data_IF_419428873214
#
_entry.id   IF_419428873214
#
_cell.length_a   1.000
_cell.length_b   1.000
_cell.length_c   1.000
_cell.angle_alpha   90.00
_cell.angle_beta   90.00
_cell.angle_gamma   90.00
#
_symmetry.space_group_name_H-M   'P 1'
#
loop_
_entity.id
_entity.type
_entity.pdbx_description
1 polymer ?
#
# COMPACT_ATOMS: atom_id res chain seq x y z
N UNK A 1 12.99 -15.64 -5.84
CA UNK A 1 11.98 -14.89 -6.41
C UNK A 1 11.23 -13.90 -5.65
N UNK A 2 11.05 -12.49 -5.18
CA UNK A 2 9.75 -12.00 -4.44
C UNK A 2 8.99 -12.40 -5.02
N UNK A 3 7.98 -13.13 -3.97
CA UNK A 3 6.67 -13.93 -4.66
C UNK A 3 5.52 -12.18 -4.27
N UNK A 4 5.84 -11.57 -3.62
CA UNK A 4 4.46 -10.47 -4.16
C UNK A 4 5.66 -8.74 -4.42
N UNK A 5 5.37 -7.99 -5.61
CA UNK A 5 5.93 -6.89 -5.88
C UNK A 5 6.33 -5.93 -4.87
N UNK A 6 7.84 -5.99 -5.48
CA UNK A 6 8.48 -4.77 -4.21
C UNK A 6 8.43 -3.60 -4.05
N UNK A 7 7.77 -3.09 -5.71
CA UNK A 7 7.35 -1.56 -5.79
C UNK A 7 6.21 -1.31 -5.00
N UNK A 8 5.07 -2.86 -5.04
CA UNK A 8 3.64 -2.11 -4.48
C UNK A 8 3.01 -2.99 -3.30
N UNK A 9 3.81 -3.57 -2.89
CA UNK A 9 3.63 -5.32 -1.86
C UNK A 9 2.24 -5.34 -2.24
N UNK A 10 1.44 -5.17 -3.66
CA UNK A 10 0.01 -5.82 -3.67
C UNK A 10 -0.11 -7.51 -4.49
N UNK A 11 0.49 -7.10 -5.56
CA UNK A 11 0.57 -8.28 -6.30
C UNK A 11 1.87 -8.65 -6.34
N UNK A 12 1.79 -10.63 -7.31
CA UNK A 12 2.72 -11.40 -7.59
C UNK A 12 3.63 -10.84 -8.22
N UNK A 13 4.83 -10.85 -8.36
CA UNK A 13 6.13 -10.26 -9.48
C UNK A 13 6.19 -11.45 -10.45
N UNK A 14 5.17 -11.29 -11.46
CA UNK A 14 4.62 -11.65 -12.69
C UNK A 14 5.72 -11.26 -13.46
N UNK A 15 6.53 -10.14 -13.45
CA UNK A 15 7.70 -9.68 -14.64
C UNK A 15 8.75 -9.10 -14.35
N UNK A 16 10.15 -8.88 -15.33
CA UNK A 16 10.99 -8.08 -14.30
C UNK A 16 10.82 -6.83 -15.16
N UNK A 17 11.77 -5.93 -14.40
CA UNK A 17 11.74 -4.63 -14.72
C UNK A 17 13.11 -4.26 -14.94
N UNK A 18 13.24 -3.19 -16.21
CA UNK A 18 14.79 -2.81 -16.06
C UNK A 18 14.67 -1.26 -15.21
N UNK A 19 15.04 -1.41 -14.05
CA UNK A 19 15.37 -0.25 -13.08
C UNK A 19 15.41 1.24 -13.69
N UNK A 20 16.80 1.07 -14.61
CA UNK A 20 17.19 2.02 -15.53
C UNK A 20 16.87 1.42 -16.42
N UNK A 21 16.33 1.95 -17.74
CA UNK A 21 15.53 1.70 -18.89
C UNK A 21 16.72 1.67 -20.17
N UNK A 22 15.88 0.34 -20.95
CA UNK A 22 17.03 -0.36 -22.15
C UNK A 22 17.09 0.65 -22.73
N UNK A 23 16.27 1.70 -23.02
CA UNK A 23 16.28 2.96 -24.35
C UNK A 23 17.21 3.81 -24.10
N UNK A 24 17.06 4.01 -22.55
CA UNK A 24 18.36 5.29 -22.37
C UNK A 24 19.56 4.89 -21.92
N UNK A 25 19.53 3.43 -21.58
CA UNK A 25 20.69 2.82 -20.61
C UNK A 25 21.03 0.97 -21.18
N UNK A 26 21.11 1.15 -22.77
CA UNK A 26 21.16 -0.18 -22.92
C UNK A 26 22.77 -0.82 -22.39
N UNK A 27 23.85 -0.54 -21.65
CA UNK A 27 24.76 -1.16 -21.36
C UNK A 27 24.32 -1.47 -20.23
N UNK A 28 23.23 -1.22 -19.42
CA UNK A 28 23.10 -2.07 -18.08
C UNK A 28 21.27 -2.94 -18.25
N UNK A 29 21.37 -3.64 -19.84
CA UNK A 29 19.89 -4.16 -19.76
C UNK A 29 19.99 -5.74 -19.22
N UNK A 30 21.17 -5.95 -19.27
CA UNK A 30 21.50 -7.30 -19.56
C UNK A 30 22.11 -7.60 -17.74
N UNK A 31 22.35 -6.35 -16.70
CA UNK A 31 22.70 -6.61 -15.92
C UNK A 31 21.71 -7.19 -15.01
N UNK A 32 22.08 -8.50 -13.70
CA UNK A 32 21.09 -8.81 -13.02
C UNK A 32 20.65 -7.88 -11.93
N UNK A 33 21.40 -7.11 -11.74
CA UNK A 33 21.19 -6.09 -10.50
C UNK A 33 20.01 -4.96 -10.96
N UNK A 34 19.89 -4.38 -12.10
CA UNK A 34 19.14 -3.90 -13.31
C UNK A 34 17.87 -4.57 -13.46
N UNK A 35 17.49 -6.31 -13.36
CA UNK A 35 16.31 -6.79 -13.85
C UNK A 35 15.78 -6.81 -11.65
N UNK A 36 14.37 -6.04 -11.88
CA UNK A 36 13.72 -5.72 -10.70
C UNK A 36 12.45 -6.66 -11.08
N UNK A 37 11.98 -8.05 -9.81
CA UNK A 37 11.12 -8.08 -9.80
C UNK A 37 10.11 -6.96 -9.42
N UNK A 38 9.06 -7.02 -10.33
CA UNK A 38 7.84 -6.03 -10.70
C UNK A 38 6.49 -7.01 -11.22
N UNK A 39 5.33 -6.25 -10.33
CA UNK A 39 3.96 -6.56 -11.48
C UNK A 39 3.99 -5.73 -12.70
N UNK A 40 3.51 -6.15 -13.85
CA UNK A 40 2.92 -5.84 -14.89
C UNK A 40 2.67 -4.52 -14.49
N UNK A 41 1.37 -4.41 -13.35
CA UNK A 41 0.87 -2.70 -13.61
C UNK A 41 1.68 -1.95 -13.10
N UNK A 42 2.93 -2.05 -12.00
CA UNK A 42 3.96 -1.46 -11.52
C UNK A 42 4.73 -0.86 -13.11
N UNK A 43 5.07 -2.11 -13.58
CA UNK A 43 6.32 -1.98 -14.74
C UNK A 43 5.32 -0.85 -15.99
N UNK A 44 4.06 -1.00 -16.09
CA UNK A 44 3.22 -0.01 -16.89
C UNK A 44 3.41 1.77 -16.25
N UNK A 45 3.41 1.68 -14.80
CA UNK A 45 3.21 2.98 -14.47
C UNK A 45 4.76 4.05 -14.68
N UNK A 46 6.27 2.83 -14.54
CA UNK A 46 7.57 3.59 -14.22
C UNK A 46 7.74 4.01 -16.02
N UNK A 47 7.45 2.71 -16.83
CA UNK A 47 8.12 3.08 -18.06
C UNK A 47 9.53 3.24 -18.34
N UNK A 48 9.79 4.17 -18.78
CA UNK A 48 11.48 4.98 -19.15
C UNK A 48 11.56 6.21 -17.71
N UNK A 49 10.66 5.98 -16.60
CA UNK A 49 10.98 7.39 -15.75
C UNK A 49 12.03 6.45 -14.72
N UNK A 50 12.75 7.03 -14.38
CA UNK A 50 13.85 6.98 -13.47
C UNK A 50 14.50 8.32 -12.26
N UNK A 51 14.43 9.08 -12.90
CA UNK A 51 14.37 10.61 -12.67
C UNK A 51 13.51 11.76 -13.09
N UNK A 52 12.76 12.42 -11.83
CA UNK A 52 11.90 13.46 -12.05
C UNK A 52 12.71 14.44 -12.94
N UNK A 53 11.70 14.97 -13.88
CA UNK A 53 12.54 16.29 -14.97
C UNK A 53 12.84 17.24 -14.78
N UNK A 54 12.41 17.97 -13.29
CA UNK A 54 12.41 19.19 -12.57
C UNK A 54 13.78 18.86 -11.64
N UNK A 55 13.65 18.20 -10.80
CA UNK A 55 14.66 17.91 -9.61
C UNK A 55 16.00 17.26 -9.94
N UNK A 56 15.85 16.30 -11.00
CA UNK A 56 16.88 14.96 -11.28
C UNK A 56 16.53 13.93 -10.32
N UNK A 57 16.34 14.06 -9.45
CA UNK A 57 16.25 13.31 -8.04
C UNK A 57 15.56 11.98 -8.91
N UNK A 58 15.74 10.91 -8.46
CA UNK A 58 15.22 9.40 -7.94
C UNK A 58 13.79 9.47 -7.42
N UNK A 59 13.11 8.95 -8.36
CA UNK A 59 11.56 8.83 -8.46
C UNK A 59 11.37 7.12 -7.69
N UNK A 60 12.17 6.48 -8.02
CA UNK A 60 11.43 5.17 -7.49
C UNK A 60 12.42 4.60 -6.71
N UNK A 61 12.63 3.77 -5.47
CA UNK A 61 12.68 2.87 -4.58
C UNK A 61 13.40 1.86 -5.36
N UNK A 62 15.22 1.69 -5.55
CA UNK A 62 15.34 0.25 -5.90
C UNK A 62 15.70 -0.69 -5.07
N UNK A 63 14.88 -1.88 -5.69
CA UNK A 63 14.38 -2.91 -4.27
C UNK A 63 15.82 -3.35 -3.42
N UNK A 64 16.80 -3.61 -4.65
CA UNK A 64 17.98 -4.32 -4.08
C UNK A 64 18.75 -3.31 -3.13
N UNK A 65 19.01 -2.08 -3.55
CA UNK A 65 19.90 -1.05 -2.95
C UNK A 65 19.05 0.02 -1.94
N UNK A 66 17.99 0.22 -2.43
CA UNK A 66 18.00 1.44 -1.36
C UNK A 66 16.93 0.61 0.13
N UNK A 67 17.34 1.03 1.17
CA UNK A 67 16.51 0.47 2.29
C UNK A 67 15.60 1.76 2.84
N UNK A 68 14.31 0.87 2.91
CA UNK A 68 13.01 1.81 3.32
C UNK A 68 13.41 1.82 5.26
N UNK A 69 12.62 3.04 5.90
CA UNK A 69 12.90 3.55 7.27
C UNK A 69 11.86 2.46 7.83
N UNK A 70 12.91 1.85 8.62
CA UNK A 70 11.84 0.91 9.82
C UNK A 70 11.11 2.03 10.86
N UNK A 71 10.92 3.04 10.40
CA UNK A 71 9.66 3.75 11.20
C UNK A 71 8.08 3.84 10.92
N UNK A 72 7.32 3.85 11.03
CA UNK A 72 5.92 4.18 9.95
C UNK A 72 6.47 5.57 9.45
N UNK A 73 6.00 5.41 8.09
CA UNK A 73 5.75 7.15 7.09
C UNK A 73 4.45 6.76 6.41
N UNK A 74 4.00 6.02 6.58
CA UNK A 74 2.36 5.32 5.42
C UNK A 74 1.50 5.78 6.70
N UNK A 75 0.58 6.24 6.68
CA UNK A 75 -0.38 6.86 7.27
C UNK A 75 -1.70 6.29 6.59
N UNK A 76 -2.79 6.03 6.95
CA UNK A 76 -4.14 6.37 6.96
C UNK A 76 -5.59 6.72 7.49
N UNK A 77 -6.30 7.89 6.22
CA UNK A 77 -7.28 8.75 6.59
C UNK A 77 -8.36 8.20 6.32
N UNK A 78 -9.19 8.11 7.16
CA UNK A 78 -10.82 7.59 6.79
C UNK A 78 -11.83 8.40 7.26
N UNK A 79 -12.72 8.70 5.88
CA UNK A 79 -13.90 9.48 6.07
C UNK A 79 -15.23 8.74 5.50
N UNK A 80 -15.96 8.99 6.68
CA UNK A 80 -17.46 8.13 6.87
C UNK A 80 -18.55 9.58 5.87
N UNK A 81 -19.00 9.19 4.54
CA UNK A 81 -20.06 9.66 4.54
C UNK A 81 -21.16 9.43 4.22
N UNK A 82 -22.06 9.81 4.30
CA UNK A 82 -23.71 9.25 4.26
C UNK A 82 -24.24 8.07 3.65
N UNK A 83 -23.34 7.92 2.51
CA UNK A 83 -23.73 6.65 1.28
C UNK A 83 -22.30 5.85 1.22
N UNK A 84 -21.30 6.04 1.40
CA UNK A 84 -19.64 5.68 1.55
C UNK A 84 -18.32 5.95 2.29
N UNK A 85 -17.28 5.40 2.13
CA UNK A 85 -16.17 5.34 3.27
C UNK A 85 -15.19 5.41 2.17
N UNK A 86 -14.54 7.01 2.36
CA UNK A 86 -13.69 7.69 1.57
C UNK A 86 -12.18 7.07 2.42
N UNK A 87 -11.13 6.55 1.96
CA UNK A 87 -9.74 5.70 2.28
C UNK A 87 -8.78 6.59 1.61
N UNK A 88 -7.67 6.91 2.15
CA UNK A 88 -7.03 7.80 1.46
C UNK A 88 -5.30 7.04 2.27
N UNK A 89 -4.52 6.65 1.71
CA UNK A 89 -3.07 6.77 2.05
C UNK A 89 -2.32 7.42 2.15
N UNK A 90 -1.58 8.26 2.91
CA UNK A 90 -0.61 9.24 2.71
C UNK A 90 1.11 9.06 3.02
N UNK A 91 1.34 9.44 2.31
CA UNK A 91 3.19 9.32 3.06
C UNK A 91 3.86 10.33 4.37
N UNK A 92 3.53 10.13 5.44
CA UNK A 92 3.85 10.90 6.45
C UNK A 92 5.70 11.12 7.13
N UNK A 93 5.79 12.70 7.14
CA UNK A 93 7.35 12.64 7.92
C UNK A 93 7.44 12.72 8.58
N UNK A 94 8.51 11.97 9.45
CA UNK A 94 8.85 11.92 10.74
C UNK A 94 10.30 12.47 11.28
N UNK A 95 10.78 12.68 12.74
CA UNK A 95 11.69 13.40 12.89
C UNK A 95 12.64 12.19 12.47
N UNK A 96 12.87 11.08 12.18
CA UNK A 96 14.03 9.73 11.85
C UNK A 96 14.04 10.33 10.15
N UNK A 97 13.00 10.79 9.22
CA UNK A 97 13.18 10.54 7.82
C UNK A 97 14.01 12.00 7.18
N UNK A 98 14.57 11.94 6.42
CA UNK A 98 15.24 13.18 5.68
C UNK A 98 14.27 13.47 4.65
N UNK A 99 14.41 14.82 4.62
CA UNK A 99 13.57 15.29 3.52
C UNK A 99 13.90 14.49 2.17
N UNK A 100 14.75 14.00 2.07
CA UNK A 100 15.17 13.23 0.79
C UNK A 100 14.13 11.48 0.50
N UNK A 101 14.70 11.28 1.49
CA UNK A 101 13.86 10.15 1.80
C UNK A 101 12.22 9.97 1.66
N UNK A 102 11.68 11.19 1.87
CA UNK A 102 10.51 11.49 2.29
C UNK A 102 9.68 11.87 1.08
N UNK A 103 10.18 12.70 0.28
CA UNK A 103 10.15 13.34 -1.47
C UNK A 103 10.22 12.32 -1.81
N UNK A 104 11.26 11.05 -2.31
CA UNK A 104 10.82 10.30 -2.91
C UNK A 104 10.22 9.16 -2.57
N UNK A 105 9.69 8.34 -1.07
CA UNK A 105 8.80 8.15 -0.88
C UNK A 105 7.33 8.61 -1.49
N UNK A 106 6.70 9.81 -1.43
CA UNK A 106 6.05 10.48 -2.14
C UNK A 106 5.99 10.01 -3.01
N UNK A 107 6.87 10.71 -4.39
CA UNK A 107 6.97 10.04 -5.27
C UNK A 107 7.09 8.97 -5.91
N UNK A 108 7.18 7.99 -5.16
CA UNK A 108 7.04 6.43 -5.48
C UNK A 108 5.64 6.06 -5.40
N UNK A 109 5.28 6.45 -4.64
CA UNK A 109 3.57 6.89 -4.27
C UNK A 109 2.87 7.01 -4.49
N UNK A 110 2.77 8.36 -5.37
CA UNK A 110 2.31 8.80 -6.24
C UNK A 110 2.57 8.40 -7.48
N UNK A 111 3.86 8.05 -8.32
CA UNK A 111 3.85 7.68 -9.58
C UNK A 111 3.61 6.39 -10.16
N UNK A 112 3.33 5.02 -8.64
CA UNK A 112 2.61 3.86 -8.76
C UNK A 112 1.17 3.64 -8.54
N UNK A 113 0.97 5.14 -8.17
CA UNK A 113 -0.46 5.26 -8.13
C UNK A 113 -1.14 4.36 -6.59
N UNK A 114 -0.26 4.45 -5.63
CA UNK A 114 -0.54 3.41 -4.22
C UNK A 114 -1.44 3.51 -3.12
N UNK A 115 -2.07 4.98 -3.29
CA UNK A 115 -3.32 5.24 -2.46
C UNK A 115 -4.41 4.53 -3.10
N UNK A 116 -4.81 4.83 -4.15
CA UNK A 116 -5.74 4.17 -5.09
C UNK A 116 -5.72 2.56 -5.08
N UNK A 117 -4.78 1.94 -5.36
CA UNK A 117 -4.69 1.06 -5.51
C UNK A 117 -4.72 0.14 -3.97
N UNK A 118 -4.35 0.87 -3.23
CA UNK A 118 -4.60 0.57 -1.61
C UNK A 118 -5.96 0.50 -1.53
N UNK A 119 -6.60 1.57 -1.67
CA UNK A 119 -8.36 1.41 -1.66
C UNK A 119 -8.68 0.59 -2.36
N UNK A 120 -8.62 0.44 -3.23
CA UNK A 120 -9.30 -0.98 -4.31
C UNK A 120 -8.89 -2.15 -3.89
N UNK A 121 -7.80 -2.30 -3.17
CA UNK A 121 -7.59 -3.71 -2.62
C UNK A 121 -7.99 -3.93 -1.52
N UNK A 122 -8.36 -2.62 -0.82
CA UNK A 122 -9.00 -2.48 0.48
C UNK A 122 -10.20 -2.84 0.56
N UNK A 123 -11.32 -2.07 -0.70
CA UNK A 123 -12.64 -2.82 -0.63
C UNK A 123 -12.76 -4.07 -0.88
N UNK A 124 -11.91 -4.77 -1.78
CA UNK A 124 -12.39 -6.21 -2.27
C UNK A 124 -11.79 -6.89 -0.99
N UNK A 125 -10.81 -6.34 -0.15
CA UNK A 125 -10.58 -7.31 1.37
C UNK A 125 -11.72 -7.33 2.41
N UNK A 126 -12.34 -6.21 1.93
CA UNK A 126 -13.28 -5.91 3.38
C UNK A 126 -14.42 -6.84 2.54
N UNK A 127 -15.04 -6.29 1.39
CA UNK A 127 -16.01 -7.00 0.92
C UNK A 127 -15.87 -8.87 0.67
N UNK A 128 -14.67 -9.60 0.87
CA UNK A 128 -14.65 -10.90 1.68
C UNK A 128 -14.48 -11.72 2.62
N UNK A 129 -14.56 -10.58 3.29
CA UNK A 129 -14.87 -11.04 5.32
C UNK A 129 -16.27 -10.61 5.55
N UNK A 130 -16.83 -9.97 4.43
CA UNK A 130 -18.24 -9.16 5.02
C UNK A 130 -19.63 -10.12 5.58
N UNK A 131 -19.16 -11.39 5.05
CA UNK A 131 -20.08 -11.94 6.17
C UNK A 131 -19.88 -12.26 7.51
N UNK A 132 -18.33 -12.58 7.67
CA UNK A 132 -17.75 -12.61 8.90
C UNK A 132 -17.93 -11.35 9.94
N UNK A 133 -18.27 -10.21 9.50
CA UNK A 133 -18.58 -8.99 9.98
C UNK A 133 -19.97 -8.76 10.46
N UNK A 134 -20.84 -8.97 9.61
CA UNK A 134 -21.82 -9.35 10.08
C UNK A 134 -22.50 -10.35 10.58
N UNK A 135 -21.78 -11.49 10.88
CA UNK A 135 -21.84 -12.57 12.03
C UNK A 135 -21.41 -12.05 13.31
N UNK A 136 -20.16 -11.59 13.37
CA UNK A 136 -19.58 -11.04 14.74
C UNK A 136 -20.83 -9.60 15.15
N UNK A 137 -21.29 -8.80 14.15
CA UNK A 137 -21.99 -7.69 14.58
C UNK A 137 -23.07 -8.48 15.25
N UNK A 138 -23.82 -9.30 14.59
CA UNK A 138 -25.06 -9.87 15.29
C UNK A 138 -24.48 -10.89 16.46
N UNK A 139 -23.71 -11.20 16.69
CA UNK A 139 -23.24 -12.13 18.09
C UNK A 139 -22.40 -11.07 19.29
N UNK A 140 -21.71 -10.44 19.41
CA UNK A 140 -21.18 -9.64 20.20
C UNK A 140 -21.06 -8.15 19.86
N UNK A 141 -21.91 -7.34 18.33
CA UNK A 141 -22.01 -6.15 18.57
C UNK A 141 -20.73 -5.58 17.69
N UNK A 142 -20.55 -3.91 18.01
CA UNK A 142 -19.43 -3.19 17.18
C UNK A 142 -18.36 -3.81 17.87
N UNK A 143 -18.30 -4.16 19.07
CA UNK A 143 -16.95 -4.63 19.48
C UNK A 143 -16.34 -5.63 19.33
N UNK A 144 -17.24 -6.52 19.53
CA UNK A 144 -16.91 -8.01 18.35
C UNK A 144 -16.06 -7.78 17.00
N UNK A 145 -16.68 -6.46 16.15
CA UNK A 145 -16.23 -6.40 14.94
C UNK A 145 -14.56 -5.18 15.06
N UNK A 146 -15.13 -4.98 16.30
CA UNK A 146 -13.47 -4.22 16.61
C UNK A 146 -12.39 -5.03 16.63
N UNK A 147 -12.61 -6.18 17.81
CA UNK A 147 -11.79 -7.29 18.02
C UNK A 147 -10.68 -8.23 16.95
N UNK A 148 -12.22 -8.24 15.81
CA UNK A 148 -11.87 -8.79 14.95
C UNK A 148 -10.80 -8.54 14.01
N UNK A 149 -11.24 -7.56 13.60
CA UNK A 149 -10.27 -6.44 12.95
C UNK A 149 -8.79 -6.27 13.63
N UNK A 150 -9.02 -5.88 14.84
CA UNK A 150 -7.75 -5.53 15.56
C UNK A 150 -6.63 -6.55 15.63
N UNK A 151 -7.17 -8.08 15.73
CA UNK A 151 -6.34 -8.94 15.18
C UNK A 151 -5.86 -9.76 13.96
N UNK A 152 -6.76 -9.15 13.14
CA UNK A 152 -6.14 -9.39 11.72
C UNK A 152 -5.41 -8.27 11.52
N UNK A 153 -5.40 -7.37 11.54
CA UNK A 153 -4.33 -6.00 11.65
C UNK A 153 -2.74 -6.46 12.16
N UNK A 154 -2.91 -6.42 13.66
CA UNK A 154 -1.77 -7.28 14.12
C UNK A 154 -1.32 -8.71 13.24
N UNK A 155 -1.89 -9.42 12.82
CA UNK A 155 -1.67 -10.39 12.26
C UNK A 155 -1.07 -9.99 10.48
N UNK A 156 -1.25 -8.60 10.29
CA UNK A 156 -0.61 -8.07 8.96
C UNK A 156 0.62 -7.37 9.29
N UNK A 157 0.66 -6.47 10.28
CA UNK A 157 1.98 -6.05 11.04
C UNK A 157 3.07 -7.20 11.53
N UNK A 158 2.77 -7.92 12.31
CA UNK A 158 3.75 -8.88 12.63
C UNK A 158 4.45 -9.57 11.46
N UNK A 159 3.66 -9.67 10.57
CA UNK A 159 4.09 -10.96 8.99
C UNK A 159 4.81 -9.68 7.95
N UNK A 160 4.28 -8.39 8.30
CA UNK A 160 4.80 -7.67 6.99
C UNK A 160 4.86 -6.16 7.33
N UNK A 161 5.12 -5.80 8.62
CA UNK A 161 5.39 -4.81 8.69
C UNK A 161 4.43 -3.96 9.32
N UNK A 162 5.17 -2.25 10.14
CA UNK A 162 3.74 -1.17 10.33
C UNK A 162 3.62 -0.43 9.30
N UNK A 163 4.60 -0.50 7.86
CA UNK A 163 3.75 0.38 6.64
C UNK A 163 3.11 -0.79 5.85
N UNK A 164 2.38 -1.56 6.23
CA UNK A 164 1.83 -2.54 5.29
C UNK A 164 0.52 -1.81 5.07
N UNK A 165 0.03 -1.67 4.14
CA UNK A 165 -1.35 -1.12 3.78
C UNK A 165 -2.81 -2.06 4.07
N UNK A 166 -2.77 -3.40 4.66
CA UNK A 166 -3.74 -4.09 5.42
C UNK A 166 -3.72 -3.65 6.65
N UNK A 167 -2.44 -3.88 7.53
CA UNK A 167 -2.42 -3.23 8.87
C UNK A 167 -2.75 -2.25 9.14
N UNK A 168 -2.52 -1.16 8.63
CA UNK A 168 -2.90 0.51 8.37
C UNK A 168 -4.50 0.43 8.48
N UNK A 169 -5.35 -0.13 7.19
CA UNK A 169 -6.36 -0.67 6.64
C UNK A 169 -7.45 -1.82 7.86
N UNK A 170 -7.10 -2.45 8.23
CA UNK A 170 -8.02 -3.11 9.20
C UNK A 170 -7.96 -2.35 10.52
N UNK A 171 -6.54 -1.92 10.73
CA UNK A 171 -6.28 -0.88 12.49
C UNK A 171 -7.19 0.04 12.77
N UNK A 172 -7.17 1.23 10.74
CA UNK A 172 -8.30 1.80 11.21
C UNK A 172 -9.06 1.87 11.49
N UNK A 173 -10.24 0.84 10.40
CA UNK A 173 -11.83 0.67 10.65
C UNK A 173 -11.92 0.04 12.07
N UNK A 174 -11.05 -0.71 12.46
CA UNK A 174 -10.87 -1.57 13.68
C UNK A 174 -11.40 0.11 14.97
N UNK A 175 -10.73 0.65 14.91
CA UNK A 175 -10.62 2.05 16.07
C UNK A 175 -12.15 2.90 15.38
N UNK A 176 -12.83 2.65 14.47
CA UNK A 176 -14.22 3.59 13.60
C UNK A 176 -15.45 2.91 14.62
N UNK A 177 -16.01 3.67 15.12
CA UNK A 177 -17.22 2.77 15.84
C UNK A 177 -18.33 2.95 15.11
N UNK A 178 -18.19 3.68 14.26
CA UNK A 178 -19.42 3.64 13.03
C UNK A 178 -19.42 2.81 12.38
N UNK A 179 -17.93 2.30 11.16
CA UNK A 179 -17.98 1.30 10.50
C UNK A 179 -18.20 0.27 11.59
N UNK A 180 -17.57 -0.15 12.41
CA UNK A 180 -17.95 -1.33 13.81
C UNK A 180 -19.31 -1.42 13.85
N UNK A 181 -20.65 -0.57 13.95
CA UNK A 181 -21.86 -1.31 13.99
C UNK A 181 -22.38 -0.93 13.45
N UNK A 182 -21.95 -1.51 11.64
CA UNK A 182 -22.87 -1.24 11.12
C UNK A 182 -22.37 -0.74 9.68
N UNK A 183 -21.56 0.11 9.66
CA UNK A 183 -20.95 1.35 8.37
C UNK A 183 -20.30 -0.01 7.68
N UNK A 184 -19.96 -1.05 7.78
CA UNK A 184 -18.93 -1.74 6.93
C UNK A 184 -20.12 -2.24 5.78
N UNK A 185 -21.17 -2.34 6.13
CA UNK A 185 -22.30 -2.62 4.69
C UNK A 185 -22.48 -1.77 3.87
N UNK A 186 -21.88 -0.31 4.00
CA UNK A 186 -21.27 0.55 3.09
C UNK A 186 -20.35 1.03 2.06
N UNK A 187 -19.04 0.11 2.93
CA UNK A 187 -17.83 0.12 1.80
C UNK A 187 -18.10 -1.52 0.94
N UNK A 188 -18.79 -0.93 0.29
CA UNK A 188 -18.89 -2.18 -0.87
C UNK A 188 -18.06 -1.62 -2.32
N UNK A 189 -17.07 -2.46 -2.95
CA UNK A 189 -17.24 -2.47 -4.02
C UNK A 189 -18.53 -2.49 -4.92
N UNK A 190 -18.33 -0.66 -5.90
CA UNK A 190 -19.99 -0.63 -6.84
C UNK A 190 -19.90 -1.97 -8.02
#
# INVERSE_FOLDING_TARGET
MAKVCPSCGISESNSFEHYLPKEDYPEFSCLPINLVPCCIICNSFKKTRVFDKVTQKRIFFHPYYDRLPKVRFLDIQVEFLEDSVEVEFVITQHNHMTADLTERLSSHFEKLNLSERYYDNGLFSIGSILEGLVNFHKSGGASLVSEELKKTAIDYRDKRGHNNWNYLLYWALSENEEFCDGGFLTMQPK
#
